data_IF_256328270088
#
_entry.id   IF_256328270088
#
_cell.length_a   1.000
_cell.length_b   1.000
_cell.length_c   1.000
_cell.angle_alpha   90.00
_cell.angle_beta   90.00
_cell.angle_gamma   90.00
#
_symmetry.space_group_name_H-M   'P 1'
#
loop_
_entity.id
_entity.type
_entity.pdbx_description
1 polymer ?
#
# COMPACT_ATOMS: atom_id res chain seq x y z
N UNK A 1 -43.19 39.91 10.40
CA UNK A 1 -41.81 40.04 9.66
C UNK A 1 -40.97 39.74 10.09
N UNK A 2 -40.26 39.94 11.27
CA UNK A 2 -38.74 39.64 11.29
C UNK A 2 -38.67 38.56 10.88
N UNK A 3 -39.77 37.06 11.30
CA UNK A 3 -39.45 35.97 11.47
C UNK A 3 -39.22 35.27 9.62
N UNK A 4 -40.01 35.82 9.09
CA UNK A 4 -39.52 35.83 7.43
C UNK A 4 -38.33 36.01 7.23
N UNK A 5 -37.62 37.16 7.74
CA UNK A 5 -36.34 37.30 7.09
C UNK A 5 -35.16 36.39 7.93
N UNK A 6 -35.01 35.96 9.32
CA UNK A 6 -34.65 34.97 9.51
C UNK A 6 -34.63 33.39 8.92
N UNK A 7 -35.53 33.17 8.75
CA UNK A 7 -36.31 32.11 8.04
C UNK A 7 -35.21 31.98 6.85
N UNK A 8 -35.49 32.87 6.04
CA UNK A 8 -35.09 33.15 4.45
C UNK A 8 -33.44 33.51 4.73
N UNK A 9 -32.59 33.67 5.73
CA UNK A 9 -31.33 33.84 5.91
C UNK A 9 -31.10 32.78 6.33
N UNK A 10 -31.40 32.24 6.99
CA UNK A 10 -31.39 30.39 7.31
C UNK A 10 -31.14 29.54 6.40
N UNK A 11 -32.14 29.72 5.30
CA UNK A 11 -32.25 28.71 4.34
C UNK A 11 -30.95 29.39 3.28
N UNK A 12 -30.86 30.54 3.21
CA UNK A 12 -29.99 30.63 2.47
C UNK A 12 -28.33 30.10 2.69
N UNK A 13 -28.42 30.45 4.13
CA UNK A 13 -26.73 29.74 4.76
C UNK A 13 -27.31 28.14 4.85
N UNK A 14 -28.25 27.91 5.18
CA UNK A 14 -28.08 26.17 4.84
C UNK A 14 -27.92 25.44 3.59
N UNK A 15 -28.35 26.18 2.74
CA UNK A 15 -28.42 26.11 1.05
C UNK A 15 -26.74 25.50 0.71
N UNK A 16 -26.27 27.24 1.32
CA UNK A 16 -24.48 27.29 1.03
C UNK A 16 -23.69 26.43 1.67
N UNK A 17 -23.93 26.13 2.67
CA UNK A 17 -23.37 24.77 3.65
C UNK A 17 -23.63 23.51 2.91
N UNK A 18 -24.93 23.42 2.62
CA UNK A 18 -25.06 22.25 1.67
C UNK A 18 -24.11 22.08 0.77
N UNK A 19 -24.09 23.24 -0.19
CA UNK A 19 -23.51 22.92 -1.33
C UNK A 19 -22.15 22.99 -1.03
N UNK A 20 -21.68 23.30 -0.28
CA UNK A 20 -20.36 23.06 0.25
C UNK A 20 -19.71 21.66 0.67
N UNK A 21 -20.47 21.23 1.47
CA UNK A 21 -20.18 20.04 2.09
C UNK A 21 -20.57 18.59 0.75
N UNK A 22 -21.49 19.51 -0.04
CA UNK A 22 -21.88 18.74 -1.47
C UNK A 22 -20.30 18.62 -2.45
N UNK A 23 -20.05 19.24 -2.65
CA UNK A 23 -19.06 19.67 -3.31
C UNK A 23 -17.69 18.48 -2.92
N UNK A 24 -17.69 19.11 -1.57
CA UNK A 24 -16.34 18.85 -0.97
C UNK A 24 -16.59 16.91 -0.54
N UNK A 25 -17.50 16.40 -0.04
CA UNK A 25 -17.83 14.61 -0.92
C UNK A 25 -17.58 14.51 -1.83
N UNK A 26 -18.28 14.92 -3.06
CA UNK A 26 -18.24 14.39 -4.05
C UNK A 26 -16.94 14.50 -4.82
N UNK A 27 -16.06 15.74 -4.55
CA UNK A 27 -14.23 15.47 -4.83
C UNK A 27 -13.44 15.12 -4.29
N UNK A 28 -14.05 14.29 -2.81
CA UNK A 28 -13.26 13.26 -2.39
C UNK A 28 -14.00 11.67 -2.40
N UNK A 29 -15.06 11.49 -2.99
CA UNK A 29 -15.26 10.24 -3.53
C UNK A 29 -14.64 9.73 -4.91
N UNK A 30 -14.26 10.88 -5.89
CA UNK A 30 -13.74 10.99 -6.56
C UNK A 30 -12.22 10.21 -6.12
N UNK A 31 -11.45 11.40 -5.26
CA UNK A 31 -10.35 10.89 -4.84
C UNK A 31 -10.07 9.44 -4.88
N UNK A 32 -11.16 9.04 -3.40
CA UNK A 32 -11.24 7.60 -3.23
C UNK A 32 -11.30 6.47 -4.12
N UNK A 33 -12.15 6.69 -5.10
CA UNK A 33 -12.06 5.94 -6.44
C UNK A 33 -10.68 6.18 -7.22
N UNK A 34 -10.26 6.89 -7.56
CA UNK A 34 -8.96 6.66 -8.64
C UNK A 34 -8.02 6.48 -7.73
N UNK A 35 -7.84 6.60 -6.14
CA UNK A 35 -6.86 5.99 -5.29
C UNK A 35 -7.05 4.33 -5.65
N UNK A 36 -8.35 3.80 -4.80
CA UNK A 36 -8.63 2.39 -5.54
C UNK A 36 -8.21 1.82 -6.45
N UNK A 37 -8.68 2.73 -7.36
CA UNK A 37 -8.47 2.04 -9.38
C UNK A 37 -6.81 2.53 -9.34
N UNK A 38 -5.56 3.02 -9.16
CA UNK A 38 -4.69 3.35 -9.40
C UNK A 38 -4.02 2.13 -8.42
N UNK A 39 -4.38 1.19 -6.98
CA UNK A 39 -4.12 0.51 -6.12
C UNK A 39 -4.10 -0.70 -6.89
N UNK A 40 -5.61 -1.08 -7.07
CA UNK A 40 -5.98 -2.58 -7.94
C UNK A 40 -4.90 -2.60 -9.19
N UNK A 41 -5.33 -1.85 -9.80
CA UNK A 41 -4.10 -1.63 -11.26
C UNK A 41 -2.81 -2.28 -11.06
N UNK A 42 -2.60 -1.70 -9.84
CA UNK A 42 -0.94 -1.68 -9.31
C UNK A 42 -0.54 -3.25 -8.76
N UNK A 43 -1.58 -3.60 -7.67
CA UNK A 43 -1.67 -5.14 -7.52
C UNK A 43 -1.88 -6.03 -8.70
N UNK A 44 -2.80 -5.88 -9.66
CA UNK A 44 -2.61 -6.73 -10.81
C UNK A 44 -1.49 -7.07 -11.59
N UNK A 45 -1.01 -5.96 -12.12
CA UNK A 45 0.47 -5.35 -12.39
C UNK A 45 1.87 -6.05 -11.80
N UNK A 46 1.31 -6.16 -10.43
CA UNK A 46 2.78 -7.14 -9.36
C UNK A 46 2.34 -8.43 -9.93
N UNK A 47 1.30 -8.81 -9.67
CA UNK A 47 0.87 -9.98 -10.16
C UNK A 47 1.29 -10.72 -10.82
N UNK A 48 0.69 -10.46 -12.44
CA UNK A 48 1.31 -10.28 -13.18
C UNK A 48 2.79 -10.39 -13.99
N UNK A 49 3.03 -9.77 -13.27
CA UNK A 49 4.93 -9.32 -13.50
C UNK A 49 6.03 -10.37 -12.73
N UNK A 50 5.31 -10.96 -11.30
CA UNK A 50 5.45 -12.10 -10.45
C UNK A 50 5.36 -13.62 -11.70
N UNK A 51 4.17 -13.87 -11.70
CA UNK A 51 3.76 -14.68 -12.53
C UNK A 51 4.81 -14.93 -13.97
N UNK A 52 4.78 -13.90 -14.86
CA UNK A 52 5.75 -13.84 -15.88
C UNK A 52 7.54 -14.45 -15.41
N UNK A 53 7.58 -13.27 -14.24
CA UNK A 53 9.10 -13.11 -14.18
C UNK A 53 9.22 -14.84 -13.29
N UNK A 54 8.65 -15.52 -12.62
CA UNK A 54 8.67 -16.89 -11.73
C UNK A 54 8.95 -17.74 -13.13
N UNK A 55 8.21 -18.06 -14.53
CA UNK A 55 8.50 -18.80 -15.62
C UNK A 55 9.63 -18.57 -16.23
N UNK A 56 10.39 -17.16 -16.03
CA UNK A 56 11.88 -17.15 -16.30
C UNK A 56 13.00 -17.57 -15.51
N UNK A 57 12.66 -18.11 -14.91
CA UNK A 57 13.45 -18.54 -13.67
C UNK A 57 13.32 -20.22 -13.81
N UNK A 58 11.98 -20.80 -14.56
CA UNK A 58 12.36 -21.85 -14.82
C UNK A 58 13.07 -22.11 -16.61
N UNK A 59 13.04 -21.25 -17.56
CA UNK A 59 13.70 -21.49 -18.63
C UNK A 59 15.50 -21.77 -18.34
N UNK A 60 16.03 -22.96 -18.29
CA UNK A 60 17.16 -23.26 -18.26
C UNK A 60 17.75 -22.97 -20.06
N UNK A 61 17.44 -22.40 -20.56
CA UNK A 61 18.53 -22.18 -22.06
C UNK A 61 19.05 -20.36 -21.37
N UNK A 62 18.15 -20.13 -20.50
CA UNK A 62 19.03 -18.88 -20.01
C UNK A 62 20.06 -18.84 -18.81
N UNK A 63 21.38 -17.27 -18.57
CA UNK A 63 22.07 -17.61 -18.12
C UNK A 63 21.18 -17.05 -17.10
N UNK A 64 22.03 -16.98 -15.27
CA UNK A 64 21.06 -16.47 -14.20
C UNK A 64 21.34 -14.78 -14.48
N UNK A 65 21.86 -13.97 -15.05
CA UNK A 65 22.08 -12.57 -15.32
C UNK A 65 20.73 -12.31 -16.49
N UNK A 66 20.69 -13.23 -16.80
CA UNK A 66 19.46 -13.00 -18.06
C UNK A 66 18.63 -13.15 -17.82
N UNK A 67 18.32 -13.95 -16.91
CA UNK A 67 17.08 -14.40 -16.28
C UNK A 67 16.74 -13.19 -14.91
N UNK A 68 17.60 -12.70 -14.55
CA UNK A 68 17.35 -11.48 -13.91
C UNK A 68 17.08 -10.37 -14.59
N UNK A 69 17.38 -9.98 -15.55
CA UNK A 69 17.68 -8.98 -16.47
C UNK A 69 15.78 -8.91 -17.13
N UNK A 70 15.69 -10.07 -17.85
CA UNK A 70 13.95 -10.25 -18.20
C UNK A 70 13.24 -10.50 -17.19
N UNK A 71 13.30 -10.68 -16.24
CA UNK A 71 12.29 -10.83 -14.72
C UNK A 71 12.13 -9.55 -14.39
N UNK A 72 13.02 -8.66 -14.22
CA UNK A 72 12.73 -7.22 -13.92
C UNK A 72 12.27 -6.90 -14.86
N UNK A 73 12.29 -6.67 -16.26
CA UNK A 73 11.38 -5.92 -17.55
C UNK A 73 10.29 -6.87 -17.02
N UNK A 74 9.68 -7.59 -17.00
CA UNK A 74 8.12 -8.13 -16.59
C UNK A 74 7.73 -6.86 -15.03
N UNK A 75 8.57 -6.79 -14.42
CA UNK A 75 8.03 -5.61 -13.30
C UNK A 75 8.33 -4.55 -13.76
N UNK A 76 8.48 -3.92 -15.10
CA UNK A 76 8.42 -2.50 -15.43
C UNK A 76 7.16 -1.82 -15.26
N UNK A 77 6.13 -2.73 -15.68
CA UNK A 77 4.37 -1.84 -15.55
C UNK A 77 4.33 -1.85 -14.32
N UNK A 78 4.34 -2.69 -13.39
CA UNK A 78 4.14 -2.54 -11.82
C UNK A 78 4.88 -0.96 -11.42
N UNK A 79 6.38 -1.08 -11.66
CA UNK A 79 7.42 -0.01 -11.48
C UNK A 79 6.58 0.86 -11.35
N UNK A 80 6.08 1.41 -13.16
CA UNK A 80 5.39 2.50 -13.62
C UNK A 80 4.09 2.84 -12.84
N UNK A 81 3.33 1.95 -12.84
CA UNK A 81 2.00 2.09 -11.70
C UNK A 81 2.69 2.33 -10.67
N UNK A 82 3.26 1.73 -9.77
CA UNK A 82 3.87 2.36 -8.11
C UNK A 82 4.20 3.64 -8.18
N UNK A 83 4.88 4.37 -9.24
CA UNK A 83 4.90 5.89 -9.00
C UNK A 83 3.60 6.58 -9.38
N UNK A 84 2.93 6.01 -10.20
CA UNK A 84 1.30 6.91 -10.41
C UNK A 84 0.84 6.59 -8.96
N UNK A 85 0.78 5.45 -8.43
CA UNK A 85 0.46 5.40 -6.86
C UNK A 85 1.04 6.43 -5.57
N UNK A 86 1.84 6.23 -5.72
CA UNK A 86 2.46 7.05 -5.02
C UNK A 86 2.30 8.47 -5.01
N UNK A 87 1.85 9.66 -6.19
CA UNK A 87 1.26 10.51 -6.24
C UNK A 87 -0.11 10.78 -5.29
N UNK A 88 -0.97 9.53 -5.79
CA UNK A 88 -2.09 9.29 -4.71
C UNK A 88 -1.96 9.53 -3.54
N UNK A 89 -0.78 9.18 -2.43
CA UNK A 89 -0.53 9.01 -1.37
C UNK A 89 -0.18 10.13 -0.44
N UNK A 90 0.15 10.25 0.51
CA UNK A 90 -0.08 11.34 1.27
C UNK A 90 1.74 11.02 1.24
N UNK A 91 2.52 12.54 1.33
CA UNK A 91 3.79 12.43 1.78
C UNK A 91 4.61 11.63 2.67
N UNK A 92 3.85 11.60 3.73
CA UNK A 92 4.48 10.77 4.66
C UNK A 92 4.29 8.89 4.61
N UNK A 93 3.40 8.53 3.49
CA UNK A 93 3.76 7.39 3.33
C UNK A 93 4.20 7.17 1.60
N UNK A 94 4.69 7.82 1.07
CA UNK A 94 4.99 7.98 -0.37
C UNK A 94 6.56 6.66 -0.35
N UNK A 95 7.69 7.24 0.82
CA UNK A 95 8.97 6.34 0.49
C UNK A 95 8.56 5.03 1.22
N UNK A 96 7.61 4.80 2.44
CA UNK A 96 7.40 3.66 3.41
C UNK A 96 7.08 2.65 1.88
N UNK A 97 5.81 2.93 0.96
CA UNK A 97 5.08 1.77 0.14
C UNK A 97 6.17 2.38 -1.32
N UNK A 98 6.96 2.89 -1.58
CA UNK A 98 8.12 2.58 -3.04
C UNK A 98 9.23 1.76 -1.64
N UNK A 99 9.77 1.55 -1.03
CA UNK A 99 10.24 0.64 -0.58
C UNK A 99 9.68 -0.38 -0.16
N UNK A 100 8.84 -0.95 0.46
CA UNK A 100 8.23 -2.57 0.37
C UNK A 100 7.89 -2.74 -1.05
N UNK A 101 7.53 -1.83 -1.67
CA UNK A 101 6.80 -2.15 -3.33
C UNK A 101 8.56 -2.57 -3.65
N UNK A 102 9.74 -1.84 -3.81
CA UNK A 102 11.13 -2.15 -4.07
C UNK A 102 11.81 -3.57 -3.82
N UNK A 103 11.54 -3.60 -2.61
CA UNK A 103 11.76 -4.50 -1.86
C UNK A 103 11.26 -6.06 -2.01
N UNK A 104 10.05 -6.00 -2.62
CA UNK A 104 9.21 -6.95 -3.04
C UNK A 104 9.86 -7.88 -4.29
N UNK A 105 9.79 -7.02 -5.36
CA UNK A 105 10.31 -7.47 -6.69
C UNK A 105 11.56 -7.46 -6.64
N UNK A 106 12.34 -6.99 -5.26
CA UNK A 106 14.12 -7.47 -5.41
C UNK A 106 14.30 -8.53 -4.62
N UNK A 107 13.76 -8.86 -3.52
CA UNK A 107 13.66 -10.67 -3.43
C UNK A 107 13.04 -11.62 -3.95
N UNK A 108 11.92 -10.89 -5.36
CA UNK A 108 11.84 -12.15 -5.72
C UNK A 108 12.89 -12.18 -7.17
N UNK A 109 13.26 -11.58 -7.85
CA UNK A 109 14.23 -11.22 -8.41
C UNK A 109 15.98 -11.95 -7.52
N UNK A 110 16.07 -11.87 -6.56
CA UNK A 110 17.10 -12.25 -6.11
C UNK A 110 17.24 -13.90 -6.41
N UNK A 111 18.43 -14.33 -7.00
CA UNK A 111 18.53 -15.82 -7.27
C UNK A 111 18.76 -16.25 -6.06
N UNK A 112 19.76 -16.11 -5.28
CA UNK A 112 20.03 -16.57 -4.23
C UNK A 112 19.10 -17.02 -2.66
N UNK A 113 18.29 -16.30 -2.83
CA UNK A 113 17.14 -16.31 -1.91
C UNK A 113 16.36 -17.84 -2.09
N UNK A 114 16.44 -18.39 -2.93
CA UNK A 114 15.91 -20.06 -3.29
C UNK A 114 14.61 -19.91 -3.04
N UNK A 115 14.42 -21.38 -2.19
CA UNK A 115 12.87 -21.33 -1.76
C UNK A 115 12.61 -20.38 -0.68
N UNK A 116 13.23 -19.71 -0.05
CA UNK A 116 12.79 -19.05 1.24
C UNK A 116 12.14 -17.01 0.61
N UNK A 117 12.51 -17.22 -0.93
CA UNK A 117 11.78 -15.88 -1.89
C UNK A 117 10.75 -15.70 -1.20
N UNK A 118 9.42 -16.87 -0.77
CA UNK A 118 8.19 -16.27 -1.10
C UNK A 118 7.64 -15.50 0.40
N UNK A 119 8.27 -16.41 1.58
CA UNK A 119 8.05 -16.26 2.90
C UNK A 119 8.77 -14.99 3.07
N UNK A 120 9.70 -14.35 2.43
CA UNK A 120 10.06 -12.71 2.39
C UNK A 120 9.92 -11.78 2.18
N UNK A 121 8.97 -12.08 0.77
CA UNK A 121 7.78 -11.32 -0.24
C UNK A 121 6.65 -11.08 0.82
N UNK A 122 5.65 -11.73 1.27
CA UNK A 122 4.40 -11.32 2.42
C UNK A 122 4.79 -10.66 3.19
N UNK A 123 5.82 -10.57 3.85
CA UNK A 123 5.88 -8.94 5.06
C UNK A 123 5.83 -7.73 3.90
N UNK A 124 6.23 -7.86 3.26
CA UNK A 124 6.31 -6.44 2.39
C UNK A 124 4.73 -6.34 1.20
N UNK A 125 3.84 -7.49 1.07
CA UNK A 125 3.35 -7.17 0.36
C UNK A 125 2.24 -6.61 1.11
N UNK A 126 1.83 -7.31 2.84
CA UNK A 126 1.27 -7.48 3.97
C UNK A 126 1.14 -5.89 4.29
N UNK A 127 2.99 -5.58 4.23
CA UNK A 127 2.64 -3.48 4.45
C UNK A 127 2.49 -2.73 3.32
N UNK A 128 2.28 -2.89 2.00
CA UNK A 128 1.56 -2.75 0.96
C UNK A 128 0.18 -2.27 1.07
N UNK A 129 -0.74 -3.56 1.48
CA UNK A 129 -2.08 -3.67 1.41
C UNK A 129 -2.40 -3.07 2.77
N UNK A 130 -1.77 -2.86 4.10
CA UNK A 130 -1.65 -2.38 5.27
C UNK A 130 -2.10 -0.52 4.99
N UNK A 131 -1.04 -0.01 4.21
CA UNK A 131 -1.16 1.01 3.02
C UNK A 131 -2.06 1.56 2.85
N UNK A 132 -2.80 0.65 1.97
CA UNK A 132 -3.88 0.92 0.86
C UNK A 132 -4.92 0.62 2.35
N UNK A 133 -5.38 -0.26 3.01
CA UNK A 133 -6.35 -0.59 3.76
C UNK A 133 -6.61 1.11 4.49
N UNK A 134 -5.18 1.78 5.30
CA UNK A 134 -5.14 3.05 6.25
C UNK A 134 -5.99 4.02 4.59
N UNK A 135 -5.49 4.17 3.42
CA UNK A 135 -5.80 5.10 2.63
C UNK A 135 -7.24 4.68 2.50
N UNK A 136 -7.91 3.71 2.14
CA UNK A 136 -9.34 3.42 1.82
C UNK A 136 -9.98 3.61 3.04
N UNK A 137 -9.86 3.57 4.25
CA UNK A 137 -10.88 3.19 5.20
C UNK A 137 -11.58 4.69 5.16
N UNK A 138 -12.72 4.24 6.00
CA UNK A 138 -13.91 5.09 5.59
C UNK A 138 -13.71 6.52 6.96
N UNK A 139 -12.80 6.26 7.91
CA UNK A 139 -12.43 6.96 9.17
C UNK A 139 -11.10 7.49 8.96
N UNK A 140 -10.54 7.45 8.04
CA UNK A 140 -9.49 8.38 7.50
C UNK A 140 -9.41 9.72 7.63
N UNK A 141 -10.79 10.67 8.18
CA UNK A 141 -11.16 11.80 8.93
C UNK A 141 -10.68 11.94 10.09
N UNK A 142 -11.05 10.79 10.80
CA UNK A 142 -10.76 10.74 12.45
C UNK A 142 -9.15 10.78 12.81
N UNK A 143 -8.11 10.90 11.97
CA UNK A 143 -6.75 10.59 11.68
C UNK A 143 -5.97 10.92 12.82
N UNK A 144 -6.18 12.72 12.90
CA UNK A 144 -5.56 13.45 13.98
C UNK A 144 -5.86 12.67 15.51
N UNK A 145 -6.42 11.79 15.76
CA UNK A 145 -6.52 11.46 17.04
C UNK A 145 -6.17 10.06 16.72
N UNK A 146 -6.41 9.32 15.96
CA UNK A 146 -5.88 7.66 16.16
C UNK A 146 -4.57 7.53 16.03
N UNK A 147 -3.45 8.57 15.45
CA UNK A 147 -1.80 7.96 15.45
C UNK A 147 -1.43 8.14 16.89
N UNK A 148 -2.06 8.59 17.65
CA UNK A 148 -1.72 9.24 18.82
C UNK A 148 -1.75 7.45 19.92
N UNK A 149 -3.00 6.78 19.89
CA UNK A 149 -3.10 5.57 20.49
C UNK A 149 -2.70 4.48 19.90
N UNK A 150 -2.06 4.31 18.40
CA UNK A 150 -1.43 3.39 17.89
C UNK A 150 0.23 3.36 18.71
N UNK A 151 0.76 4.46 19.06
CA UNK A 151 2.14 4.79 19.53
C UNK A 151 2.01 4.03 20.60
N UNK A 152 1.08 4.10 21.77
CA UNK A 152 0.78 3.92 23.03
C UNK A 152 0.75 2.08 22.88
N UNK A 153 -0.36 1.47 22.00
CA UNK A 153 -0.13 0.37 21.91
C UNK A 153 1.07 -0.41 21.34
N UNK A 154 1.60 0.04 20.95
CA UNK A 154 2.96 -0.90 19.96
C UNK A 154 4.16 -0.79 20.85
N UNK A 155 3.96 0.02 22.14
CA UNK A 155 4.82 0.23 23.18
C UNK A 155 4.41 -0.97 24.36
N UNK A 156 3.22 -1.59 24.15
CA UNK A 156 3.26 -2.57 25.13
C UNK A 156 2.70 -4.14 24.40
N UNK A 157 3.66 -4.18 23.12
CA UNK A 157 3.56 -5.81 22.83
C UNK A 157 5.16 -6.57 23.35
N UNK A 158 5.16 -7.38 24.10
CA UNK A 158 5.92 -8.35 24.44
C UNK A 158 6.69 -8.80 23.39
N UNK A 159 8.22 -8.09 23.22
CA UNK A 159 9.35 -8.57 22.23
C UNK A 159 9.66 -9.71 22.48
N UNK A 160 8.86 -10.58 21.97
CA UNK A 160 9.01 -12.49 22.04
C UNK A 160 10.31 -12.51 21.57
N UNK A 161 10.99 -13.07 22.67
CA UNK A 161 12.42 -13.61 22.86
C UNK A 161 12.62 -14.89 22.28
N UNK A 162 12.86 -14.55 20.71
CA UNK A 162 13.67 -16.12 20.31
C UNK A 162 15.54 -15.99 20.94
N UNK A 163 15.30 -16.49 21.91
CA UNK A 163 16.45 -16.98 22.53
C UNK A 163 16.62 -18.37 22.53
N UNK A 164 17.28 -19.55 21.90
CA UNK A 164 17.96 -20.91 21.93
C UNK A 164 17.55 -21.82 21.15
N UNK A 165 17.50 -22.64 20.26
CA UNK A 165 17.65 -23.81 20.11
C UNK A 165 18.93 -24.03 18.85
N UNK A 166 20.29 -24.18 20.30
CA UNK A 166 21.29 -24.72 19.36
C UNK A 166 21.97 -25.11 20.42
N UNK A 167 21.87 -26.87 20.79
CA UNK A 167 22.74 -27.65 21.58
C UNK A 167 22.25 -29.29 21.13
N UNK A 168 22.92 -29.93 20.72
CA UNK A 168 23.31 -31.31 20.84
C UNK A 168 22.29 -32.29 20.72
N UNK A 169 22.85 -33.16 19.84
CA UNK A 169 22.72 -34.33 19.73
C UNK A 169 24.14 -35.14 18.80
N UNK A 170 25.04 -35.42 19.21
CA UNK A 170 26.14 -36.37 19.13
C UNK A 170 25.86 -37.23 20.20
N UNK A 171 25.83 -38.78 19.23
CA UNK A 171 26.00 -40.07 19.53
C UNK A 171 25.32 -40.83 18.32
#
# INVERSE_FOLDING_TARGET
MKEMVITGISALAGGFLGSFFTRQTQHHKWLLERRSEAFSRFIQLLDEGQTKASEIFFDRALSDTEQIAKALDQYQPAILQARIVRLYLPRTLRNTFWEHARSYWSIHIDVTQGIHRGGRMVPHFDAIQDIFEQELSPYFWLRPLGRQWRRITNRWRPRGNTANLTTGINN
#
